data_IF_293859328937
#
_entry.id   IF_293859328937
#
_cell.length_a   1.000
_cell.length_b   1.000
_cell.length_c   1.000
_cell.angle_alpha   90.00
_cell.angle_beta   90.00
_cell.angle_gamma   90.00
#
_symmetry.space_group_name_H-M   'P 1'
#
loop_
_entity.id
_entity.type
_entity.pdbx_description
1 polymer ?
#
# COMPACT_ATOMS: atom_id res chain seq x y z
N UNK A 1 35.01 13.97 -40.64
CA UNK A 1 34.21 12.97 -39.40
C UNK A 1 34.65 13.26 -38.08
N UNK A 2 35.23 13.80 -37.45
CA UNK A 2 35.68 14.43 -36.10
C UNK A 2 34.47 15.52 -36.02
N UNK A 3 33.68 16.39 -36.74
CA UNK A 3 32.45 16.75 -36.37
C UNK A 3 31.29 16.13 -36.14
N UNK A 4 31.34 14.78 -37.11
CA UNK A 4 30.46 14.01 -37.07
C UNK A 4 30.19 12.69 -35.56
N UNK A 5 31.63 12.98 -35.33
CA UNK A 5 31.66 12.16 -33.96
C UNK A 5 31.48 12.53 -32.79
N UNK A 6 31.63 14.05 -32.96
CA UNK A 6 31.25 15.03 -31.65
C UNK A 6 29.65 15.31 -31.59
N UNK A 7 29.24 15.03 -32.95
CA UNK A 7 27.51 15.28 -33.15
C UNK A 7 26.58 13.87 -32.41
N UNK A 8 27.56 12.72 -32.87
CA UNK A 8 26.96 11.19 -32.32
C UNK A 8 26.62 11.70 -30.61
N UNK A 9 27.86 11.61 -30.27
CA UNK A 9 28.27 11.84 -28.90
C UNK A 9 27.38 12.66 -28.16
N UNK A 10 26.92 14.29 -28.24
CA UNK A 10 25.82 15.11 -27.80
C UNK A 10 24.27 14.49 -28.26
N UNK A 11 24.29 13.42 -29.25
CA UNK A 11 22.96 13.16 -29.36
C UNK A 11 22.62 11.64 -28.34
N UNK A 12 23.47 11.08 -28.02
CA UNK A 12 23.68 10.02 -27.19
C UNK A 12 23.58 10.32 -26.07
N UNK A 13 24.29 11.98 -25.56
CA UNK A 13 24.45 12.19 -24.37
C UNK A 13 22.95 13.10 -23.67
N UNK A 14 22.03 13.45 -24.61
CA UNK A 14 21.01 14.39 -24.65
C UNK A 14 20.09 13.09 -24.66
N UNK A 15 19.62 11.71 -25.59
CA UNK A 15 19.07 10.72 -25.08
C UNK A 15 19.33 10.18 -23.65
N UNK A 16 20.32 10.11 -23.03
CA UNK A 16 20.33 9.19 -22.01
C UNK A 16 19.51 10.46 -20.86
N UNK A 17 20.48 11.46 -20.70
CA UNK A 17 19.44 12.28 -19.94
C UNK A 17 18.14 12.35 -20.11
N UNK A 18 17.67 12.04 -21.02
CA UNK A 18 15.78 12.65 -20.76
C UNK A 18 15.64 10.95 -20.55
N UNK A 19 16.06 9.88 -20.98
CA UNK A 19 15.95 8.46 -20.15
C UNK A 19 15.84 8.29 -19.01
N UNK A 20 16.61 9.59 -17.98
CA UNK A 20 16.71 9.44 -16.49
C UNK A 20 15.50 9.70 -15.87
N UNK A 21 14.23 10.19 -16.41
CA UNK A 21 13.04 11.19 -16.06
C UNK A 21 11.80 10.22 -16.13
N UNK A 22 12.31 8.87 -16.84
CA UNK A 22 11.70 7.37 -16.41
C UNK A 22 12.31 7.25 -15.22
N UNK A 23 11.97 7.22 -13.86
CA UNK A 23 12.12 7.01 -12.39
C UNK A 23 11.20 6.20 -12.66
N UNK A 24 11.31 4.74 -12.87
CA UNK A 24 10.23 3.72 -12.72
C UNK A 24 9.87 3.30 -11.38
N UNK A 25 9.01 4.47 -11.32
CA UNK A 25 7.94 4.11 -10.46
C UNK A 25 7.21 2.66 -10.45
N UNK A 26 8.16 1.24 -9.89
CA UNK A 26 7.86 0.11 -10.32
C UNK A 26 6.74 -0.39 -10.33
N UNK A 27 5.64 -0.47 -11.06
CA UNK A 27 4.14 -0.89 -11.38
C UNK A 27 4.49 -2.62 -11.27
N UNK A 28 4.95 -2.95 -10.56
CA UNK A 28 5.33 -4.46 -10.45
C UNK A 28 6.29 -5.03 -9.32
N UNK A 29 7.23 -4.42 -8.23
CA UNK A 29 7.59 -4.44 -7.78
C UNK A 29 7.50 -4.33 -6.05
N UNK A 30 6.31 -3.64 -5.90
CA UNK A 30 5.41 -3.61 -4.91
C UNK A 30 4.84 -4.75 -4.17
N UNK A 31 4.89 -6.02 -4.55
CA UNK A 31 4.48 -7.00 -4.18
C UNK A 31 5.40 -7.86 -3.08
N UNK A 32 6.92 -8.50 -3.61
CA UNK A 32 7.47 -9.09 -2.25
C UNK A 32 7.77 -8.71 -1.52
N UNK A 33 7.99 -7.09 -0.94
CA UNK A 33 8.18 -6.47 0.11
C UNK A 33 7.07 -6.80 0.80
N UNK A 34 5.61 -6.61 0.41
CA UNK A 34 4.37 -6.32 1.26
C UNK A 34 3.69 -7.20 2.29
N UNK A 35 4.04 -8.81 1.83
CA UNK A 35 4.23 -9.83 2.62
C UNK A 35 4.86 -9.59 3.64
N UNK A 36 6.31 -9.47 3.51
CA UNK A 36 7.21 -9.12 4.76
C UNK A 36 6.60 -8.23 5.62
N UNK A 37 6.25 -6.96 5.08
CA UNK A 37 5.73 -5.55 5.68
C UNK A 37 4.49 -5.80 6.37
N UNK A 38 3.89 -6.80 6.18
CA UNK A 38 2.32 -7.35 6.88
C UNK A 38 2.41 -7.97 7.77
N UNK A 39 3.54 -9.17 7.67
CA UNK A 39 4.10 -9.71 9.28
C UNK A 39 5.12 -9.19 10.48
N UNK A 40 5.73 -7.85 9.67
CA UNK A 40 6.34 -7.03 10.61
C UNK A 40 5.49 -5.98 11.32
N UNK A 41 4.57 -5.49 10.80
CA UNK A 41 3.22 -4.70 11.09
C UNK A 41 2.45 -5.42 11.96
N UNK A 42 2.22 -6.58 11.91
CA UNK A 42 1.50 -7.22 12.76
C UNK A 42 1.65 -7.80 14.16
N UNK A 43 3.42 -8.10 13.62
CA UNK A 43 4.09 -8.60 15.18
C UNK A 43 4.23 -7.15 15.84
N UNK A 44 4.64 -6.34 15.44
CA UNK A 44 5.18 -4.65 15.94
C UNK A 44 3.39 -4.21 16.80
N UNK A 45 2.58 -4.57 16.34
CA UNK A 45 1.17 -3.99 16.98
C UNK A 45 1.07 -4.82 17.61
N UNK A 46 1.23 -6.32 17.68
CA UNK A 46 1.21 -7.19 19.02
C UNK A 46 1.62 -6.87 20.37
N UNK A 47 3.04 -6.29 19.70
CA UNK A 47 3.87 -6.03 20.84
C UNK A 47 3.14 -4.92 22.21
N UNK A 48 2.67 -3.66 20.75
CA UNK A 48 1.66 -2.57 21.48
C UNK A 48 0.71 -3.23 21.78
N UNK A 49 0.10 -4.08 21.57
CA UNK A 49 -1.00 -4.68 22.61
C UNK A 49 -0.53 -5.26 23.73
N UNK A 50 0.70 -5.62 23.72
CA UNK A 50 0.89 -6.57 24.99
C UNK A 50 1.25 -5.42 26.27
N UNK A 51 2.02 -4.12 25.47
CA UNK A 51 2.25 -2.82 26.54
C UNK A 51 0.68 -2.26 26.86
N UNK A 52 0.02 -2.25 25.88
CA UNK A 52 -1.33 -1.16 26.20
C UNK A 52 -2.85 -2.00 26.82
N UNK A 53 -2.79 -3.15 26.89
CA UNK A 53 -4.24 -3.89 27.25
C UNK A 53 -3.77 -4.99 28.49
N UNK A 54 -4.41 -4.33 29.08
CA UNK A 54 -3.82 -4.77 30.97
C UNK A 54 -4.40 -6.72 31.44
N UNK A 55 -5.83 -6.36 30.29
CA UNK A 55 -6.76 -7.98 30.69
C UNK A 55 -5.58 -9.21 29.58
N UNK A 56 -5.43 -9.78 29.95
CA UNK A 56 -4.55 -10.93 28.76
C UNK A 56 -5.99 -11.64 27.51
N UNK A 57 -6.91 -11.95 28.28
CA UNK A 57 -7.99 -12.59 27.68
C UNK A 57 -8.16 -11.10 26.81
N UNK A 58 -8.68 -10.04 26.83
CA UNK A 58 -8.88 -8.91 26.25
C UNK A 58 -7.57 -8.80 24.70
N UNK A 59 -6.17 -8.73 25.41
CA UNK A 59 -5.10 -8.78 24.71
C UNK A 59 -5.23 -9.80 23.82
N UNK A 60 -5.38 -10.98 24.17
CA UNK A 60 -5.72 -12.03 23.42
C UNK A 60 -6.94 -11.70 21.98
N UNK A 61 -7.72 -11.30 21.97
CA UNK A 61 -9.16 -11.17 21.42
C UNK A 61 -8.29 -9.52 20.67
N UNK A 62 -7.79 -8.80 21.07
CA UNK A 62 -7.33 -7.70 20.49
C UNK A 62 -6.58 -8.05 19.24
N UNK A 63 -5.78 -9.35 19.27
CA UNK A 63 -4.09 -9.95 18.14
C UNK A 63 -5.31 -10.11 17.72
N UNK A 64 -6.15 -11.19 17.76
CA UNK A 64 -7.07 -12.06 16.76
C UNK A 64 -7.25 -10.76 15.89
N UNK A 65 -8.48 -9.66 16.47
CA UNK A 65 -8.74 -8.82 15.67
C UNK A 65 -8.02 -8.38 14.56
N UNK A 66 -6.72 -7.76 15.10
CA UNK A 66 -5.38 -7.51 14.37
C UNK A 66 -4.79 -8.50 13.22
N UNK A 67 -5.02 -9.63 13.56
CA UNK A 67 -4.90 -10.51 12.36
C UNK A 67 -5.67 -10.35 11.26
N UNK A 68 -6.96 -10.44 11.97
CA UNK A 68 -8.44 -10.36 10.87
C UNK A 68 -8.13 -9.09 9.74
N UNK A 69 -7.88 -8.25 10.34
CA UNK A 69 -7.52 -6.83 9.73
C UNK A 69 -6.16 -7.42 8.46
N UNK A 70 -5.52 -7.52 8.89
CA UNK A 70 -4.15 -7.93 8.14
C UNK A 70 -4.20 -8.67 7.25
N UNK A 71 -4.85 -10.02 7.34
CA UNK A 71 -5.82 -10.75 6.76
C UNK A 71 -6.67 -10.58 4.98
N UNK A 72 -7.38 -9.69 5.75
CA UNK A 72 -8.52 -9.06 4.94
C UNK A 72 -7.51 -8.04 3.67
N UNK A 73 -6.74 -7.01 4.52
CA UNK A 73 -5.71 -6.34 4.04
C UNK A 73 -5.07 -7.30 2.95
N UNK A 74 -4.09 -7.83 3.10
CA UNK A 74 -3.56 -9.28 2.17
C UNK A 74 -4.17 -10.04 1.03
N UNK A 75 -5.63 -10.16 1.29
CA UNK A 75 -6.40 -11.16 0.23
C UNK A 75 -6.63 -9.51 -0.71
N UNK A 76 -7.36 -8.45 0.01
CA UNK A 76 -7.38 -7.19 -0.80
C UNK A 76 -6.29 -6.66 -1.93
N UNK A 77 -4.99 -7.13 -1.80
CA UNK A 77 -3.73 -6.57 -2.02
C UNK A 77 -3.76 -7.70 -3.41
N UNK A 78 -4.12 -9.23 -3.38
CA UNK A 78 -4.18 -10.23 -4.33
C UNK A 78 -5.03 -9.59 -5.06
N UNK A 79 -6.64 -9.86 -4.61
CA UNK A 79 -7.50 -9.26 -5.59
C UNK A 79 -7.09 -8.06 -6.68
N UNK A 80 -6.51 -6.80 -5.82
CA UNK A 80 -6.04 -6.01 -6.78
C UNK A 80 -5.55 -6.16 -8.33
N UNK A 81 -4.07 -7.49 -7.36
CA UNK A 81 -3.04 -8.02 -8.85
C UNK A 81 -4.00 -8.44 -9.89
N UNK A 82 -4.98 -9.08 -9.12
CA UNK A 82 -6.16 -9.94 -10.08
C UNK A 82 -6.66 -9.13 -11.28
N UNK A 83 -7.27 -8.35 -10.74
CA UNK A 83 -8.21 -6.94 -11.77
C UNK A 83 -6.78 -6.70 -12.12
N UNK A 84 -5.46 -6.26 -12.21
CA UNK A 84 -4.49 -5.62 -12.66
C UNK A 84 -4.57 -6.39 -13.62
N UNK A 85 -4.12 -7.63 -13.56
CA UNK A 85 -4.26 -8.74 -14.88
C UNK A 85 -5.15 -8.93 -15.91
N UNK A 86 -6.32 -8.67 -15.31
CA UNK A 86 -7.69 -8.71 -15.85
C UNK A 86 -7.82 -6.86 -17.07
N UNK A 87 -7.17 -5.83 -16.46
CA UNK A 87 -6.71 -4.84 -17.40
C UNK A 87 -5.75 -5.03 -18.61
N UNK A 88 -4.66 -5.56 -17.97
CA UNK A 88 -3.31 -6.24 -18.61
C UNK A 88 -4.21 -7.03 -19.96
N UNK A 89 -4.91 -8.25 -19.77
CA UNK A 89 -6.01 -8.62 -20.73
C UNK A 89 -6.53 -7.91 -21.85
N UNK A 90 -7.37 -7.07 -21.03
CA UNK A 90 -8.11 -6.07 -22.19
C UNK A 90 -7.68 -5.03 -22.76
N UNK A 91 -6.23 -4.74 -23.01
CA UNK A 91 -5.27 -3.76 -23.65
C UNK A 91 -4.50 -4.65 -24.71
N UNK A 92 -4.49 -6.10 -23.90
CA UNK A 92 -3.40 -7.06 -24.73
C UNK A 92 -3.79 -6.69 -25.97
N UNK A 93 -4.93 -6.32 -27.24
CA UNK A 93 -4.81 -6.29 -28.48
C UNK A 93 -5.87 -4.87 -29.03
N UNK A 94 -6.24 -4.38 -28.51
CA UNK A 94 -6.73 -2.74 -28.39
C UNK A 94 -8.72 -3.49 -28.83
N UNK A 95 -8.84 -4.23 -28.77
CA UNK A 95 -10.16 -4.63 -29.51
C UNK A 95 -11.25 -4.45 -28.23
N UNK A 96 -10.67 -4.37 -26.67
CA UNK A 96 -12.03 -4.45 -25.88
C UNK A 96 -12.78 -3.16 -25.54
N UNK A 97 -13.78 -3.19 -25.32
CA UNK A 97 -15.27 -1.94 -25.78
C UNK A 97 -15.19 -1.19 -23.99
N UNK A 98 -15.24 -0.39 -24.12
CA UNK A 98 -15.88 0.92 -22.79
C UNK A 98 -16.10 -0.03 -21.98
N UNK A 99 -17.30 -0.91 -22.47
CA UNK A 99 -18.24 -1.72 -21.48
C UNK A 99 -17.39 -2.69 -20.62
N UNK A 100 -16.77 -3.35 -21.18
CA UNK A 100 -15.81 -4.54 -21.24
C UNK A 100 -14.35 -3.79 -19.69
N UNK A 101 -14.24 -2.89 -20.14
CA UNK A 101 -13.37 -1.98 -19.12
C UNK A 101 -14.38 -1.46 -17.99
N UNK A 102 -15.68 -1.14 -18.03
CA UNK A 102 -16.43 -0.45 -17.01
C UNK A 102 -16.41 -1.87 -16.09
N UNK A 103 -17.00 -2.62 -16.75
CA UNK A 103 -17.66 -4.01 -15.94
C UNK A 103 -16.40 -3.99 -15.07
N UNK A 104 -15.45 -4.28 -15.24
CA UNK A 104 -13.40 -4.92 -14.39
C UNK A 104 -13.39 -3.82 -13.28
N UNK A 105 -13.90 -2.44 -13.55
CA UNK A 105 -13.45 -1.36 -12.93
C UNK A 105 -14.85 -1.94 -12.27
N UNK A 106 -15.91 -1.53 -12.48
CA UNK A 106 -17.53 -1.68 -10.96
C UNK A 106 -16.91 -2.71 -10.37
N UNK A 107 -16.73 -4.17 -10.92
CA UNK A 107 -16.57 -5.09 -10.22
C UNK A 107 -15.02 -5.11 -9.14
N UNK A 108 -13.85 -4.41 -9.46
CA UNK A 108 -13.14 -3.95 -8.66
C UNK A 108 -13.65 -3.14 -7.61
N UNK A 109 -14.12 -1.75 -8.06
CA UNK A 109 -14.41 -1.13 -6.78
C UNK A 109 -15.24 -1.56 -5.92
N UNK A 110 -16.69 -2.89 -5.95
CA UNK A 110 -17.59 -3.25 -5.47
C UNK A 110 -16.29 -4.11 -4.16
N UNK A 111 -15.42 -4.88 -4.80
CA UNK A 111 -14.63 -5.93 -3.92
C UNK A 111 -13.52 -4.96 -3.19
N UNK A 112 -12.97 -3.72 -3.68
CA UNK A 112 -12.86 -2.58 -2.36
C UNK A 112 -13.28 -2.50 -1.59
N UNK A 113 -14.29 -1.61 -1.70
CA UNK A 113 -15.66 -1.44 -0.80
C UNK A 113 -16.46 -2.05 0.52
N UNK A 114 -16.29 -3.63 -0.35
CA UNK A 114 -16.32 -4.33 0.55
C UNK A 114 -15.18 -5.02 1.66
N UNK A 115 -14.30 -4.99 0.87
CA UNK A 115 -12.90 -5.04 2.15
C UNK A 115 -12.72 -4.18 3.14
N UNK A 116 -12.86 -2.76 2.16
CA UNK A 116 -12.71 -1.55 3.31
C UNK A 116 -13.56 -1.62 4.69
N UNK A 117 -14.98 -1.91 4.11
CA UNK A 117 -16.57 -2.11 5.48
C UNK A 117 -15.97 -3.02 5.81
N UNK A 118 -15.55 -4.65 5.69
CA UNK A 118 -14.90 -5.25 6.33
C UNK A 118 -13.99 -4.71 7.45
N UNK A 119 -12.72 -4.41 7.00
CA UNK A 119 -11.71 -3.94 8.03
C UNK A 119 -12.19 -2.47 8.92
N UNK A 120 -12.79 -2.03 8.62
CA UNK A 120 -13.58 -0.79 9.53
C UNK A 120 -14.64 -0.73 10.46
N UNK A 121 -15.26 -2.17 10.25
CA UNK A 121 -16.22 -3.41 10.91
C UNK A 121 -15.16 -3.78 12.21
N UNK A 122 -14.06 -4.12 11.80
CA UNK A 122 -13.17 -4.94 13.08
C UNK A 122 -12.21 -3.89 13.72
N UNK A 123 -12.15 -3.02 13.30
CA UNK A 123 -11.73 -1.28 13.58
C UNK A 123 -12.54 -1.61 15.09
N UNK A 124 -13.95 -1.14 14.62
CA UNK A 124 -15.24 -0.60 15.93
C UNK A 124 -15.30 -1.86 16.49
N UNK A 125 -14.73 -3.14 16.32
CA UNK A 125 -14.77 -4.39 17.10
C UNK A 125 -13.82 -4.17 17.87
N UNK A 126 -12.63 -4.02 17.66
CA UNK A 126 -11.21 -3.73 18.59
C UNK A 126 -11.30 -2.74 19.57
N UNK A 127 -12.26 -1.09 18.97
CA UNK A 127 -12.35 0.09 19.43
C UNK A 127 -13.52 -0.80 20.85
N UNK A 128 -14.46 -1.50 20.56
CA UNK A 128 -15.30 -1.91 21.44
C UNK A 128 -15.45 -2.40 22.77
N UNK A 129 -14.12 -3.51 22.32
CA UNK A 129 -12.89 -4.62 23.26
C UNK A 129 -12.51 -3.71 24.51
N UNK A 130 -11.66 -2.95 24.04
CA UNK A 130 -10.99 -2.06 24.85
C UNK A 130 -11.67 -0.46 25.69
N UNK A 131 -11.12 -0.89 26.54
CA UNK A 131 -11.45 1.00 27.65
C UNK A 131 -10.83 1.97 26.33
N UNK A 132 -11.80 3.05 26.97
CA UNK A 132 -11.02 4.66 26.64
C UNK A 132 -9.40 4.81 26.48
N UNK A 133 -9.10 4.65 27.79
CA UNK A 133 -8.02 4.43 27.90
C UNK A 133 -6.90 3.55 27.11
N UNK A 134 -7.63 2.57 27.23
CA UNK A 134 -6.35 1.32 25.93
C UNK A 134 -5.91 1.73 25.10
N UNK A 135 -7.48 1.84 24.30
CA UNK A 135 -7.64 2.61 22.91
C UNK A 135 -6.76 3.23 22.97
N UNK A 136 -6.96 4.47 23.43
CA UNK A 136 -6.18 5.79 23.39
C UNK A 136 -4.67 5.49 23.63
N UNK A 137 -4.21 5.08 24.38
CA UNK A 137 -2.56 4.10 24.39
C UNK A 137 -2.58 3.49 23.13
N UNK A 138 -3.33 2.42 22.54
CA UNK A 138 -2.81 1.91 21.71
C UNK A 138 -2.63 2.26 20.60
N UNK A 139 -3.99 3.07 20.29
CA UNK A 139 -3.73 4.02 18.71
C UNK A 139 -2.58 4.96 18.94
N UNK A 140 -2.15 5.77 20.10
CA UNK A 140 -1.25 6.64 19.74
C UNK A 140 0.31 6.24 20.16
N UNK A 141 0.86 4.69 20.07
CA UNK A 141 1.17 4.26 20.23
C UNK A 141 1.72 3.36 18.40
N UNK A 142 0.27 2.98 18.07
CA UNK A 142 0.69 2.36 16.73
C UNK A 142 1.00 4.11 15.70
N UNK A 143 0.41 5.11 16.16
CA UNK A 143 0.71 6.31 15.04
C UNK A 143 2.16 6.26 15.21
N UNK A 144 2.91 6.43 16.24
CA UNK A 144 3.95 6.92 16.55
C UNK A 144 4.98 5.96 15.80
N UNK A 145 4.72 4.67 16.03
CA UNK A 145 4.97 3.26 15.16
C UNK A 145 5.01 3.45 14.11
N UNK A 146 4.15 4.19 13.44
CA UNK A 146 4.20 4.33 11.87
C UNK A 146 4.62 5.13 11.38
N UNK A 147 4.65 6.38 12.30
CA UNK A 147 5.22 7.20 11.34
C UNK A 147 7.10 7.02 11.53
N UNK A 148 7.75 6.01 11.96
CA UNK A 148 9.07 5.25 11.44
C UNK A 148 9.31 5.11 10.16
N UNK A 149 8.14 4.76 9.38
CA UNK A 149 7.71 4.23 8.00
C UNK A 149 7.52 5.56 6.69
N UNK A 150 7.11 6.69 7.50
CA UNK A 150 6.19 7.68 6.47
C UNK A 150 7.92 8.53 6.14
N UNK A 151 7.93 9.17 5.09
CA UNK A 151 9.43 9.96 4.74
C UNK A 151 9.11 11.01 5.68
N UNK A 152 10.07 10.95 6.13
CA UNK A 152 10.91 12.76 6.86
C UNK A 152 10.22 14.03 5.83
N UNK A 153 9.68 14.64 6.22
CA UNK A 153 9.26 16.18 5.55
C UNK A 153 10.54 17.04 5.80
N UNK A 154 11.93 16.16 5.08
CA UNK A 154 12.60 17.46 4.46
C UNK A 154 12.55 17.79 3.33
N UNK A 155 11.75 18.93 3.08
CA UNK A 155 12.36 19.70 2.01
C UNK A 155 11.18 19.57 0.65
N UNK A 156 9.48 20.27 0.99
CA UNK A 156 9.01 20.46 0.13
C UNK A 156 9.18 22.63 -0.02
N UNK A 157 10.44 22.49 0.13
CA UNK A 157 10.61 24.26 -0.09
C UNK A 157 11.42 24.39 -1.34
N UNK A 158 11.10 23.99 -2.32
CA UNK A 158 12.23 23.90 -3.59
C UNK A 158 11.40 24.11 -4.55
N UNK A 159 11.41 25.44 -5.27
CA UNK A 159 11.13 26.18 -6.87
C UNK A 159 10.13 25.36 -7.57
N UNK A 160 9.43 26.70 -7.83
CA UNK A 160 8.46 26.92 -9.00
C UNK A 160 8.14 28.56 -9.07
N UNK A 161 8.07 28.76 -9.77
CA UNK A 161 7.70 28.91 -10.96
C UNK A 161 8.65 28.78 -12.33
#
# INVERSE_FOLDING_TARGET
>A
MRNAWMLMLTLVATTLVAGGCARQHGYGTGGSYREPAFARGLAETNELVDLTVKDPEKAKQAKAILQDIVNESAQSFKKTRDYDQKFYALNANYEATPDQFMKVLDEQNNERMASETRILGLRFKLKALLTAQEWKDLTDAMDKRRSRYMPKKEGMSGGAP
#
